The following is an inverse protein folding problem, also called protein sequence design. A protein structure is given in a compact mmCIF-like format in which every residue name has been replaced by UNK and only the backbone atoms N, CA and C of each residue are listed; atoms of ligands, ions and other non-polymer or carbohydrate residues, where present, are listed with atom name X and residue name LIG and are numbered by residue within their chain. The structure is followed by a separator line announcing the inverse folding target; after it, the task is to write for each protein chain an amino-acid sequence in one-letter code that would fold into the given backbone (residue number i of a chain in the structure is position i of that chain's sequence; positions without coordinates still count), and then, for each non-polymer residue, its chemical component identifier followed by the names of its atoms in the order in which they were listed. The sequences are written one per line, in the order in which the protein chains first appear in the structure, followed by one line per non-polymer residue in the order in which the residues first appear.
data_IF_763537834786
#
_entry.id   IF_763537834786
#
_cell.length_a   1.000
_cell.length_b   1.000
_cell.length_c   1.000
_cell.angle_alpha   90.00
_cell.angle_beta   90.00
_cell.angle_gamma   90.00
#
_symmetry.space_group_name_H-M   'P 1'
#
loop_
_entity.id
_entity.type
_entity.pdbx_description
1 polymer ?
#
# COMPACT_ATOMS: atom_id res chain seq x y z
N UNK A 1 -45.78 25.68 6.05
CA UNK A 1 -45.51 24.04 6.48
C UNK A 1 -44.37 24.08 6.66
N UNK A 2 -43.51 23.71 7.85
CA UNK A 2 -42.69 23.23 8.03
C UNK A 2 -42.42 21.66 7.73
N UNK A 3 -41.60 21.36 6.84
CA UNK A 3 -41.21 19.82 6.91
C UNK A 3 -40.36 19.21 8.08
N UNK A 4 -40.79 18.47 8.56
CA UNK A 4 -39.96 17.67 9.63
C UNK A 4 -39.58 16.11 8.58
N UNK A 5 -38.37 16.09 8.89
CA UNK A 5 -37.69 14.82 8.49
C UNK A 5 -36.81 14.10 9.83
N UNK A 6 -36.80 12.87 9.52
CA UNK A 6 -35.89 12.00 10.88
C UNK A 6 -34.53 12.19 9.88
N UNK A 7 -33.65 11.80 10.93
CA UNK A 7 -32.00 11.92 10.76
C UNK A 7 -31.51 10.56 9.58
N UNK A 8 -32.35 9.43 9.82
CA UNK A 8 -32.12 8.50 9.11
C UNK A 8 -32.78 8.52 7.76
N UNK A 9 -33.78 9.31 7.54
CA UNK A 9 -34.46 9.76 6.36
C UNK A 9 -33.49 10.65 5.91
N UNK A 10 -32.72 11.44 6.06
CA UNK A 10 -32.08 12.49 5.28
C UNK A 10 -30.74 11.91 5.19
N UNK A 11 -30.23 11.11 5.99
CA UNK A 11 -29.33 10.17 5.20
C UNK A 11 -29.44 9.66 4.20
N UNK A 12 -30.36 8.77 4.41
CA UNK A 12 -30.73 7.67 3.24
C UNK A 12 -30.78 8.61 2.15
N UNK A 13 -31.79 9.85 1.97
CA UNK A 13 -31.71 11.50 0.78
C UNK A 13 -30.63 11.32 0.47
N UNK A 14 -29.34 11.95 1.10
CA UNK A 14 -28.38 11.97 0.71
C UNK A 14 -27.21 11.52 0.07
N UNK A 15 -27.08 9.94 0.48
CA UNK A 15 -26.22 8.93 0.00
C UNK A 15 -27.59 8.19 -1.43
N UNK A 16 -28.33 8.63 -1.40
CA UNK A 16 -29.55 7.83 -2.52
C UNK A 16 -29.59 5.89 -2.06
N UNK A 17 -30.74 5.59 -2.99
CA UNK A 17 -31.20 4.72 -2.31
C UNK A 17 -29.78 3.45 -2.48
N UNK A 18 -30.09 2.16 -1.69
CA UNK A 18 -28.69 1.53 -1.81
C UNK A 18 -28.89 0.85 -2.95
N UNK A 19 -27.70 0.77 -4.36
CA UNK A 19 -27.72 0.37 -5.45
C UNK A 19 -27.37 -1.37 -5.39
N UNK A 20 -27.68 -2.43 -5.62
CA UNK A 20 -27.05 -3.82 -5.83
C UNK A 20 -25.49 -3.51 -6.74
N UNK A 21 -24.50 -3.81 -5.85
CA UNK A 21 -22.70 -3.52 -6.90
C UNK A 21 -22.35 -2.27 -6.58
N UNK A 22 -22.71 -1.30 -5.57
CA UNK A 22 -22.13 -0.20 -5.24
C UNK A 22 -21.84 -0.12 -4.02
N UNK A 23 -20.66 -1.07 -3.58
CA UNK A 23 -20.46 -1.80 -2.36
C UNK A 23 -19.49 -0.36 -1.56
N UNK A 24 -19.14 0.22 -1.64
CA UNK A 24 -18.74 1.79 -1.29
C UNK A 24 -19.36 2.74 -0.46
N UNK A 25 -20.68 2.78 -1.30
CA UNK A 25 -21.49 3.64 -0.75
C UNK A 25 -22.94 3.19 0.14
N UNK A 26 -23.08 1.52 -0.19
CA UNK A 26 -23.74 0.87 0.96
C UNK A 26 -22.98 0.57 2.30
N UNK A 27 -21.81 0.48 1.82
CA UNK A 27 -20.76 0.66 3.27
C UNK A 27 -20.74 1.68 4.18
N UNK A 28 -20.68 2.47 3.35
CA UNK A 28 -20.99 4.45 3.55
C UNK A 28 -22.13 4.36 4.75
N UNK A 29 -23.33 4.39 3.59
CA UNK A 29 -24.52 4.65 4.26
C UNK A 29 -24.84 3.31 5.50
N UNK A 30 -24.52 2.23 5.33
CA UNK A 30 -24.40 1.15 7.04
C UNK A 30 -23.96 1.79 8.09
N UNK A 31 -22.43 2.61 7.75
CA UNK A 31 -21.69 3.05 9.00
C UNK A 31 -22.20 3.98 9.44
N UNK A 32 -22.93 5.30 8.34
CA UNK A 32 -22.89 6.55 9.04
C UNK A 32 -24.56 6.00 9.80
N UNK A 33 -25.23 5.34 9.37
CA UNK A 33 -26.76 4.46 10.20
C UNK A 33 -26.00 4.05 11.62
N UNK A 34 -25.12 3.49 11.25
CA UNK A 34 -24.37 3.07 12.64
C UNK A 34 -24.04 3.50 13.92
N UNK A 35 -23.13 4.68 13.07
CA UNK A 35 -23.04 5.80 14.46
C UNK A 35 -23.53 6.41 14.52
N UNK A 36 -25.12 7.18 13.70
CA UNK A 36 -26.23 7.72 14.10
C UNK A 36 -26.90 7.13 15.45
N UNK A 37 -26.90 5.31 15.56
CA UNK A 37 -27.42 4.72 16.54
C UNK A 37 -26.36 4.75 17.78
N UNK A 38 -25.18 5.02 17.27
CA UNK A 38 -24.15 5.32 18.71
C UNK A 38 -24.06 6.34 19.52
N UNK A 39 -25.05 7.64 18.65
CA UNK A 39 -24.94 9.03 19.07
C UNK A 39 -26.78 9.41 19.44
N UNK A 40 -26.94 8.11 19.46
CA UNK A 40 -28.48 8.31 19.87
C UNK A 40 -29.66 9.34 19.36
N UNK A 41 -28.77 9.86 18.10
CA UNK A 41 -29.47 10.83 16.94
C UNK A 41 -30.58 10.26 16.25
N UNK A 42 -30.50 8.88 16.22
CA UNK A 42 -31.73 8.06 15.37
C UNK A 42 -32.95 8.67 15.36
N UNK A 43 -33.98 9.84 16.40
CA UNK A 43 -35.11 9.62 17.14
C UNK A 43 -34.92 11.56 16.33
N UNK A 44 -33.86 12.13 16.04
CA UNK A 44 -33.71 13.56 15.53
C UNK A 44 -34.50 14.02 14.66
N UNK A 45 -35.59 14.86 14.98
CA UNK A 45 -36.02 15.54 13.75
C UNK A 45 -35.94 16.60 13.30
N UNK A 46 -34.95 16.92 11.66
CA UNK A 46 -34.92 18.20 11.31
C UNK A 46 -36.18 18.76 10.75
N UNK A 47 -36.55 20.21 11.51
CA UNK A 47 -37.52 20.74 11.08
C UNK A 47 -36.78 21.94 10.10
N UNK A 48 -37.44 21.76 8.89
CA UNK A 48 -36.87 22.89 7.59
C UNK A 48 -38.08 24.11 7.35
N UNK A 49 -37.40 25.24 7.35
CA UNK A 49 -38.74 25.98 7.20
C UNK A 49 -38.82 26.41 5.89
N UNK A 50 -40.10 26.80 5.28
CA UNK A 50 -40.32 27.02 4.09
C UNK A 50 -39.53 28.39 3.62
N UNK A 51 -38.93 28.72 4.30
CA UNK A 51 -37.54 29.84 3.46
C UNK A 51 -36.56 28.98 3.19
N UNK A 52 -36.38 28.07 3.86
CA UNK A 52 -34.44 27.51 3.66
C UNK A 52 -34.95 26.47 2.97
N UNK A 53 -36.47 25.44 2.17
CA UNK A 53 -36.53 24.95 0.81
C UNK A 53 -36.41 25.81 -0.21
N UNK A 54 -37.08 27.43 -0.20
CA UNK A 54 -37.28 27.93 -1.16
C UNK A 54 -35.44 28.22 -1.93
N UNK A 55 -34.73 28.49 -0.94
CA UNK A 55 -33.70 28.74 -1.30
C UNK A 55 -32.12 27.92 -1.81
N UNK A 56 -33.34 26.93 -1.78
CA UNK A 56 -32.27 25.30 -2.33
C UNK A 56 -33.39 24.38 -3.57
N UNK A 57 -33.81 25.80 -4.46
CA UNK A 57 -34.79 25.46 -5.71
C UNK A 57 -33.92 26.01 -7.02
N UNK A 58 -33.00 25.34 -7.39
CA UNK A 58 -33.06 25.24 -8.73
C UNK A 58 -32.02 24.58 -9.65
N UNK A 59 -31.92 22.85 -9.08
CA UNK A 59 -30.81 21.96 -9.12
C UNK A 59 -31.87 20.84 -9.15
N UNK A 60 -32.26 20.52 -10.45
CA UNK A 60 -32.33 18.75 -11.54
C UNK A 60 -33.50 18.12 -10.28
N UNK A 61 -34.41 18.47 -10.80
CA UNK A 61 -35.47 17.18 -10.66
C UNK A 61 -36.72 17.65 -12.49
N UNK A 62 -36.06 16.99 -13.55
CA UNK A 62 -37.07 16.45 -14.82
C UNK A 62 -37.98 15.53 -14.03
N UNK A 63 -39.02 15.68 -14.08
CA UNK A 63 -40.19 14.49 -14.10
C UNK A 63 -40.01 13.67 -15.61
N UNK A 64 -40.18 12.48 -15.26
CA UNK A 64 -40.09 11.12 -16.55
C UNK A 64 -41.92 11.59 -16.44
N UNK A 65 -41.88 12.06 -17.67
CA UNK A 65 -43.30 12.03 -18.61
C UNK A 65 -43.62 10.61 -19.61
N UNK A 66 -44.39 9.66 -18.86
CA UNK A 66 -44.87 8.56 -19.68
C UNK A 66 -46.38 9.18 -20.05
N UNK A 67 -46.56 8.94 -21.23
CA UNK A 67 -47.65 8.70 -22.05
C UNK A 67 -49.07 9.74 -21.53
N UNK A 68 -49.85 10.66 -22.95
CA UNK A 68 -50.42 11.13 -22.63
C UNK A 68 -52.06 11.13 -23.16
N UNK A 69 -52.84 12.17 -22.94
CA UNK A 69 -53.48 12.25 -23.99
C UNK A 69 -54.57 13.10 -24.02
N UNK A 70 -54.37 13.73 -25.75
CA UNK A 70 -54.91 15.01 -25.89
C UNK A 70 -56.32 15.51 -25.95
N UNK A 71 -56.23 17.55 -26.00
CA UNK A 71 -57.70 17.40 -26.57
C UNK A 71 -57.32 18.98 -26.00
N UNK A 72 -58.16 20.21 -26.81
CA UNK A 72 -58.08 20.59 -27.81
C UNK A 72 -58.69 21.59 -27.64
N UNK A 73 -58.82 22.68 -28.91
CA UNK A 73 -59.01 24.11 -29.30
C UNK A 73 -58.30 25.44 -29.05
N UNK A 74 -57.55 26.02 -30.48
CA UNK A 74 -58.00 26.30 -31.15
C UNK A 74 -58.31 28.13 -30.74
N UNK A 75 -57.88 29.02 -31.25
CA UNK A 75 -58.55 30.10 -32.24
C UNK A 75 -57.63 31.55 -32.55
N UNK A 76 -57.30 30.93 -33.98
CA UNK A 76 -57.32 32.66 -35.01
C UNK A 76 -56.16 33.99 -34.87
N UNK A 77 -55.68 34.48 -35.70
CA UNK A 77 -55.18 35.23 -36.28
C UNK A 77 -55.56 36.59 -36.07
N UNK A 78 -55.62 37.99 -36.52
CA UNK A 78 -54.08 38.27 -37.14
C UNK A 78 -53.44 40.11 -36.66
N UNK A 79 -52.62 40.74 -37.23
CA UNK A 79 -52.53 41.95 -38.04
C UNK A 79 -51.03 42.43 -38.00
N UNK A 80 -50.64 42.58 -39.18
CA UNK A 80 -49.60 43.54 -39.09
C UNK A 80 -49.96 44.68 -38.94
N UNK A 81 -49.03 45.94 -38.76
CA UNK A 81 -48.09 46.47 -39.63
C UNK A 81 -46.60 47.38 -39.49
N UNK A 82 -45.97 47.43 -40.21
CA UNK A 82 -45.00 48.37 -40.36
C UNK A 82 -43.56 48.07 -40.11
N UNK A 83 -43.21 47.84 -41.78
CA UNK A 83 -41.88 47.97 -42.24
C UNK A 83 -41.06 49.31 -41.69
N UNK A 84 -40.07 48.96 -41.23
CA UNK A 84 -38.60 49.86 -41.28
C UNK A 84 -37.77 49.34 -41.78
N UNK A 85 -37.54 49.59 -43.47
CA UNK A 85 -36.37 48.74 -44.13
C UNK A 85 -35.25 49.69 -43.06
N UNK A 86 -34.43 48.76 -42.94
CA UNK A 86 -32.95 49.29 -42.88
C UNK A 86 -32.13 49.15 -43.88
N UNK A 87 -31.13 49.78 -44.53
CA UNK A 87 -30.08 49.21 -45.75
C UNK A 87 -28.95 48.24 -44.70
N UNK A 88 -29.61 46.87 -45.41
CA UNK A 88 -28.19 45.95 -44.37
C UNK A 88 -27.37 45.99 -45.51
N UNK A 89 -26.05 46.50 -44.92
CA UNK A 89 -24.94 46.86 -46.14
C UNK A 89 -24.61 45.60 -46.70
N UNK A 90 -24.79 44.80 -47.74
CA UNK A 90 -24.92 43.64 -48.55
C UNK A 90 -23.14 43.39 -48.21
N UNK A 91 -21.99 43.71 -47.97
CA UNK A 91 -20.70 43.70 -48.17
C UNK A 91 -20.87 42.91 -46.76
N UNK A 92 -21.06 43.54 -45.51
CA UNK A 92 -21.31 43.03 -43.68
C UNK A 92 -22.01 41.72 -43.80
N UNK A 93 -22.92 41.65 -44.70
CA UNK A 93 -23.59 40.17 -44.77
C UNK A 93 -22.87 38.67 -45.29
N UNK A 94 -21.61 39.45 -46.29
CA UNK A 94 -20.87 38.84 -47.39
C UNK A 94 -19.89 38.57 -46.12
N UNK A 95 -18.88 39.59 -45.15
CA UNK A 95 -18.06 39.41 -44.44
C UNK A 95 -18.62 38.24 -43.81
N UNK A 96 -20.10 38.01 -42.82
CA UNK A 96 -19.99 37.37 -41.44
C UNK A 96 -20.47 36.00 -41.90
N UNK A 97 -20.97 35.58 -43.82
CA UNK A 97 -21.03 34.50 -44.31
C UNK A 97 -19.90 33.98 -44.58
N UNK A 98 -18.70 34.92 -44.52
CA UNK A 98 -17.29 34.46 -44.92
C UNK A 98 -16.48 33.96 -43.52
N UNK A 99 -16.72 34.78 -42.32
CA UNK A 99 -16.38 34.44 -40.95
C UNK A 99 -17.05 33.15 -40.32
N UNK A 100 -18.05 32.87 -40.63
CA UNK A 100 -19.28 32.05 -40.47
C UNK A 100 -18.68 30.80 -41.19
N UNK A 101 -18.26 30.70 -42.49
CA UNK A 101 -17.89 29.73 -43.21
C UNK A 101 -16.55 29.40 -42.17
N UNK A 102 -15.55 30.39 -42.15
CA UNK A 102 -14.37 30.50 -41.40
C UNK A 102 -13.83 29.11 -40.32
N UNK A 103 -15.25 30.17 -39.28
CA UNK A 103 -15.70 29.31 -37.90
C UNK A 103 -16.05 28.29 -38.34
N UNK A 104 -16.58 27.76 -39.42
CA UNK A 104 -17.31 26.29 -39.21
C UNK A 104 -15.89 25.34 -39.66
N UNK A 105 -15.38 25.77 -41.00
CA UNK A 105 -13.75 25.28 -40.97
C UNK A 105 -12.87 24.59 -40.12
N UNK A 106 -12.82 26.50 -38.95
CA UNK A 106 -11.85 25.86 -37.71
C UNK A 106 -12.33 24.85 -36.63
N UNK A 107 -14.12 24.78 -36.70
CA UNK A 107 -15.04 23.62 -35.88
C UNK A 107 -14.70 22.29 -36.74
N UNK A 108 -14.79 22.06 -37.69
CA UNK A 108 -14.22 21.22 -38.58
C UNK A 108 -13.14 20.23 -38.47
N UNK A 109 -11.90 21.15 -38.54
CA UNK A 109 -10.70 21.16 -38.34
C UNK A 109 -10.40 20.57 -37.11
N UNK A 110 -11.01 21.61 -36.17
CA UNK A 110 -11.00 21.23 -33.96
C UNK A 110 -11.07 19.70 -34.24
N UNK A 111 -12.66 19.35 -34.71
CA UNK A 111 -13.41 17.99 -34.78
C UNK A 111 -12.04 17.00 -34.86
N UNK A 112 -11.55 17.37 -36.03
CA UNK A 112 -10.73 16.70 -36.72
C UNK A 112 -9.42 16.01 -35.64
N UNK A 113 -9.02 16.67 -35.26
CA UNK A 113 -7.63 16.94 -34.04
C UNK A 113 -8.18 16.11 -32.44
N UNK A 114 -9.83 17.10 -32.34
CA UNK A 114 -10.01 16.32 -31.22
C UNK A 114 -10.45 14.48 -31.72
N UNK A 115 -10.95 14.00 -32.64
CA UNK A 115 -10.88 12.95 -33.06
C UNK A 115 -9.60 12.38 -33.05
N UNK A 116 -8.49 12.57 -33.74
CA UNK A 116 -7.52 12.12 -33.52
C UNK A 116 -6.94 11.89 -32.57
N UNK A 117 -6.92 12.69 -31.54
CA UNK A 117 -6.91 12.72 -29.88
C UNK A 117 -7.20 11.57 -29.37
N UNK A 118 -8.68 11.11 -29.56
CA UNK A 118 -9.20 10.79 -28.74
C UNK A 118 -8.80 8.96 -29.32
N UNK A 119 -8.83 9.16 -30.97
CA UNK A 119 -8.04 7.71 -31.56
C UNK A 119 -6.74 7.00 -31.14
N UNK A 120 -5.84 8.50 -30.45
CA UNK A 120 -4.71 8.54 -29.65
C UNK A 120 -4.61 7.75 -28.02
N UNK A 121 -5.44 7.89 -27.50
CA UNK A 121 -6.09 7.75 -25.98
C UNK A 121 -6.78 6.55 -25.92
N UNK A 122 -7.04 6.02 -27.16
CA UNK A 122 -7.02 4.55 -27.75
C UNK A 122 -6.25 3.34 -28.16
N UNK A 123 -5.20 4.38 -27.71
CA UNK A 123 -3.21 3.58 -28.23
C UNK A 123 -3.80 2.51 -27.52
N UNK A 124 -3.32 1.26 -28.03
CA UNK A 124 -2.50 -0.08 -27.59
C UNK A 124 -1.85 -0.13 -26.27
N UNK A 125 -1.03 1.13 -25.75
CA UNK A 125 -0.52 0.74 -24.54
C UNK A 125 -1.40 1.01 -22.93
N UNK A 126 -2.78 2.08 -23.51
CA UNK A 126 -3.71 2.00 -22.09
C UNK A 126 -4.59 0.53 -21.91
N UNK A 127 -4.71 -0.50 -23.28
CA UNK A 127 -5.13 -2.09 -23.12
C UNK A 127 -4.16 -2.61 -22.67
N UNK A 128 -3.11 -2.64 -22.58
CA UNK A 128 -1.95 -3.21 -22.40
C UNK A 128 -1.71 -2.85 -20.83
N UNK A 129 -1.97 -1.89 -20.13
CA UNK A 129 -1.90 -1.82 -18.87
C UNK A 129 -3.01 -1.99 -17.98
N UNK A 130 -4.19 -1.86 -18.61
CA UNK A 130 -5.47 -2.74 -18.00
C UNK A 130 -5.04 -3.96 -18.10
N UNK A 131 -4.14 -5.09 -19.14
CA UNK A 131 -4.24 -6.23 -19.30
C UNK A 131 -3.16 -6.17 -17.89
N UNK A 132 -1.91 -5.41 -18.05
CA UNK A 132 -0.88 -5.97 -16.59
C UNK A 132 -1.72 -5.87 -15.20
N UNK A 133 -2.96 -4.53 -15.11
CA UNK A 133 -3.61 -4.28 -14.06
C UNK A 133 -4.28 -5.70 -13.85
N UNK A 134 -4.66 -6.59 -14.80
CA UNK A 134 -5.35 -7.73 -14.44
C UNK A 134 -4.78 -9.03 -14.04
N UNK A 135 -3.16 -9.04 -14.45
CA UNK A 135 -2.22 -10.01 -13.78
C UNK A 135 -2.33 -9.50 -12.37
N UNK A 136 -2.42 -8.23 -11.42
CA UNK A 136 -2.32 -8.42 -10.21
C UNK A 136 -3.63 -8.80 -9.43
N UNK A 137 -4.84 -8.64 -10.51
CA UNK A 137 -6.04 -9.39 -9.74
C UNK A 137 -5.24 -10.49 -9.57
N UNK A 138 -4.98 -11.65 -10.55
CA UNK A 138 -4.42 -12.97 -10.66
C UNK A 138 -3.28 -12.74 -9.27
N UNK A 139 -2.65 -11.98 -8.52
CA UNK A 139 -1.60 -12.14 -7.26
C UNK A 139 -2.47 -11.81 -6.37
N UNK A 140 -3.83 -11.48 -5.97
CA UNK A 140 -4.59 -11.56 -5.09
C UNK A 140 -5.01 -12.60 -5.15
N UNK A 141 -5.58 -13.24 -6.14
CA UNK A 141 -6.27 -14.76 -6.25
C UNK A 141 -5.29 -15.49 -5.33
N UNK A 142 -3.66 -15.65 -5.87
CA UNK A 142 -2.51 -16.63 -5.43
C UNK A 142 -2.56 -16.06 -3.96
N UNK A 143 -2.62 -14.71 -3.65
CA UNK A 143 -2.28 -14.42 -2.09
C UNK A 143 -3.25 -15.09 -1.33
N UNK A 144 -4.48 -14.57 -1.79
CA UNK A 144 -5.55 -15.35 -1.07
C UNK A 144 -5.71 -16.99 -0.93
N UNK A 145 -5.27 -17.84 -2.12
CA UNK A 145 -4.90 -19.26 -2.09
C UNK A 145 -3.39 -19.36 -0.82
N UNK A 146 -2.64 -18.49 -0.82
CA UNK A 146 -1.44 -18.73 0.31
C UNK A 146 -1.99 -18.47 1.28
N UNK A 147 -2.89 -17.82 2.32
CA UNK A 147 -3.69 -17.52 3.33
C UNK A 147 -4.34 -18.64 3.49
N UNK A 148 -5.22 -19.18 2.58
CA UNK A 148 -6.02 -20.43 3.00
C UNK A 148 -4.85 -21.56 3.42
N UNK A 149 -3.79 -21.76 2.50
CA UNK A 149 -3.15 -22.92 2.67
C UNK A 149 -1.96 -22.72 4.18
N UNK A 150 -2.03 -21.11 4.30
CA UNK A 150 -1.67 -21.01 6.07
C UNK A 150 -2.18 -21.39 7.08
N UNK A 151 -3.94 -20.92 7.07
CA UNK A 151 -5.13 -21.40 7.79
C UNK A 151 -5.00 -22.74 8.21
N UNK A 152 -4.56 -23.38 6.65
CA UNK A 152 -5.01 -25.26 6.40
C UNK A 152 -3.64 -25.90 7.40
N UNK A 153 -2.79 -24.94 7.49
CA UNK A 153 -1.09 -25.42 8.15
C UNK A 153 -1.24 -25.11 9.77
N UNK A 154 -2.12 -24.49 10.64
CA UNK A 154 -2.33 -23.95 11.61
C UNK A 154 -3.18 -25.13 12.50
N UNK A 155 -4.07 -26.05 11.62
CA UNK A 155 -4.69 -27.09 11.75
C UNK A 155 -4.28 -27.99 12.39
N UNK A 156 -2.63 -28.46 11.69
CA UNK A 156 -2.32 -29.41 11.50
C UNK A 156 -0.97 -29.39 12.69
N UNK A 157 -1.04 -28.62 13.94
CA UNK A 157 -0.05 -28.50 14.93
C UNK A 157 -0.12 -29.73 16.19
N UNK A 158 -0.36 -30.85 15.61
CA UNK A 158 0.47 -32.10 16.55
C UNK A 158 0.86 -33.22 15.18
N UNK A 159 1.89 -33.82 14.68
CA UNK A 159 2.25 -34.42 14.72
C UNK A 159 4.03 -34.56 14.68
N UNK A 160 4.32 -35.37 15.18
CA UNK A 160 6.24 -35.37 15.18
C UNK A 160 6.55 -36.20 14.14
N UNK A 161 6.58 -36.18 12.86
CA UNK A 161 7.55 -36.61 11.96
C UNK A 161 8.68 -35.89 10.75
N UNK A 162 9.95 -36.40 11.10
CA UNK A 162 10.89 -35.74 10.89
C UNK A 162 11.21 -36.29 9.27
N UNK A 163 10.26 -36.71 8.48
CA UNK A 163 10.38 -36.68 7.00
C UNK A 163 9.59 -35.26 6.52
N UNK A 164 8.42 -34.41 7.08
CA UNK A 164 7.64 -33.63 6.52
C UNK A 164 8.51 -32.37 6.54
N UNK A 165 9.66 -32.03 6.89
CA UNK A 165 10.02 -30.58 6.98
C UNK A 165 11.24 -30.32 6.12
N UNK A 166 11.96 -31.55 5.29
CA UNK A 166 12.54 -31.65 3.84
C UNK A 166 11.75 -31.36 3.21
N UNK A 167 10.83 -32.23 2.94
CA UNK A 167 9.82 -31.85 1.79
C UNK A 167 9.00 -30.30 1.85
N UNK A 168 8.96 -29.55 2.92
CA UNK A 168 8.50 -28.24 3.03
C UNK A 168 9.52 -27.32 2.83
N UNK A 169 10.92 -27.83 3.24
CA UNK A 169 11.94 -26.87 2.69
C UNK A 169 12.44 -26.62 1.06
N UNK A 170 11.62 -28.24 0.30
CA UNK A 170 12.07 -28.19 -0.71
C UNK A 170 11.22 -27.43 -1.91
N UNK A 171 9.78 -27.53 -1.34
CA UNK A 171 8.60 -26.78 -1.78
C UNK A 171 8.52 -25.39 -1.61
N UNK A 172 9.17 -25.24 -1.09
CA UNK A 172 9.78 -23.32 -0.41
C UNK A 172 10.99 -23.43 -1.38
N UNK A 173 11.85 -23.79 -1.49
CA UNK A 173 12.89 -23.33 -2.30
C UNK A 173 12.66 -23.34 -3.80
N UNK A 174 11.95 -24.20 -4.56
CA UNK A 174 11.14 -24.37 -6.02
C UNK A 174 9.88 -23.07 -5.72
N UNK A 175 9.27 -23.10 -4.79
CA UNK A 175 8.54 -21.85 -5.10
C UNK A 175 9.18 -20.16 -5.24
N UNK A 176 10.11 -20.50 -4.61
CA UNK A 176 10.85 -18.88 -4.10
C UNK A 176 11.63 -19.21 -5.70
N UNK A 177 12.42 -20.00 -6.33
CA UNK A 177 13.05 -19.86 -7.19
C UNK A 177 12.21 -19.41 -8.47
N UNK A 178 10.69 -20.00 -8.17
CA UNK A 178 9.97 -19.63 -9.60
C UNK A 178 9.95 -18.18 -9.08
N UNK A 179 9.66 -17.79 -8.13
CA UNK A 179 8.91 -16.16 -8.09
C UNK A 179 10.40 -15.41 -8.02
N UNK A 180 11.42 -15.59 -8.16
CA UNK A 180 12.69 -14.95 -8.59
C UNK A 180 13.02 -14.63 -10.01
N UNK A 181 12.40 -16.35 -10.92
CA UNK A 181 12.10 -16.28 -12.26
C UNK A 181 10.94 -15.83 -12.92
N UNK A 182 10.64 -15.26 -12.06
CA UNK A 182 9.07 -14.06 -12.65
C UNK A 182 9.67 -12.42 -12.13
N UNK A 183 10.37 -12.26 -11.03
CA UNK A 183 10.76 -11.07 -10.74
C UNK A 183 11.75 -10.50 -11.87
N UNK A 184 13.04 -11.84 -12.11
CA UNK A 184 13.66 -11.80 -13.39
C UNK A 184 12.35 -11.42 -14.82
N UNK A 185 11.86 -12.07 -14.73
CA UNK A 185 11.28 -11.63 -16.24
C UNK A 185 10.45 -10.30 -16.39
N UNK A 186 9.57 -9.90 -15.53
CA UNK A 186 8.89 -8.88 -15.12
C UNK A 186 9.96 -7.62 -15.10
N UNK A 187 11.33 -7.60 -14.42
CA UNK A 187 12.26 -7.13 -14.73
C UNK A 187 13.06 -6.65 -16.01
N UNK A 188 13.39 -7.34 -16.10
CA UNK A 188 12.84 -7.35 -17.91
C UNK A 188 12.72 -7.20 -18.80
N UNK A 189 10.76 -7.09 -18.70
CA UNK A 189 10.24 -6.58 -19.50
C UNK A 189 10.06 -4.84 -19.12
N UNK A 190 10.26 -4.27 -17.70
CA UNK A 190 10.15 -3.10 -17.39
C UNK A 190 11.61 -2.23 -17.91
N UNK A 191 12.71 -2.71 -18.20
CA UNK A 191 14.12 -2.55 -18.58
C UNK A 191 13.86 -2.39 -20.45
N UNK A 192 13.31 -2.99 -21.16
CA UNK A 192 12.92 -3.02 -22.57
C UNK A 192 11.95 -1.78 -22.57
N UNK A 193 11.11 -1.45 -22.08
CA UNK A 193 9.74 -0.64 -21.91
C UNK A 193 10.22 0.68 -21.82
N UNK A 194 10.79 0.95 -21.18
CA UNK A 194 11.39 2.15 -19.82
C UNK A 194 12.12 2.85 -21.36
N UNK A 195 12.96 2.61 -21.79
CA UNK A 195 13.08 3.48 -22.82
C UNK A 195 12.30 4.37 -23.68
N UNK A 196 11.41 3.05 -24.57
CA UNK A 196 10.23 3.53 -25.67
C UNK A 196 9.51 4.45 -24.72
N UNK A 197 8.90 4.54 -23.59
CA UNK A 197 8.30 5.46 -22.72
C UNK A 197 9.13 6.44 -22.32
N UNK A 198 10.18 6.87 -22.32
CA UNK A 198 11.09 8.17 -21.81
C UNK A 198 11.14 8.91 -23.07
N UNK A 199 11.43 8.00 -24.29
CA UNK A 199 11.37 8.86 -25.99
C UNK A 199 10.13 9.06 -26.18
N UNK A 200 8.60 8.42 -25.57
CA UNK A 200 7.69 9.27 -26.15
C UNK A 200 7.55 10.52 -25.01
N UNK A 201 7.94 10.15 -24.25
CA UNK A 201 7.38 11.66 -23.31
C UNK A 201 8.56 12.44 -23.95
N UNK A 202 9.77 12.42 -24.60
CA UNK A 202 10.50 13.89 -24.79
C UNK A 202 9.76 14.35 -26.15
N UNK A 203 9.42 13.36 -27.08
CA UNK A 203 8.88 13.73 -28.29
C UNK A 203 7.44 14.83 -27.53
N UNK A 204 6.78 14.39 -26.97
CA UNK A 204 5.28 14.90 -26.16
C UNK A 204 5.72 16.60 -25.51
N UNK A 205 7.16 16.36 -25.03
CA UNK A 205 7.34 17.54 -24.28
C UNK A 205 8.21 18.18 -25.47
N UNK A 206 8.61 18.02 -26.78
CA UNK A 206 8.82 18.65 -27.53
C UNK A 206 7.86 19.82 -28.12
N UNK A 207 6.85 18.70 -28.59
CA UNK A 207 5.58 19.55 -29.40
C UNK A 207 4.74 20.24 -28.18
N UNK A 208 4.82 20.25 -27.19
CA UNK A 208 4.03 20.84 -25.80
C UNK A 208 4.70 22.06 -26.31
N UNK A 209 6.60 22.00 -26.20
CA UNK A 209 7.18 23.57 -26.63
C UNK A 209 6.93 24.00 -27.85
N UNK A 210 6.68 23.43 -28.79
CA UNK A 210 5.98 24.15 -30.29
C UNK A 210 4.98 24.85 -30.42
N UNK A 211 4.02 24.42 -29.31
CA UNK A 211 2.48 24.08 -29.08
C UNK A 211 2.50 25.91 -28.26
N UNK A 212 3.48 26.04 -27.37
CA UNK A 212 2.79 27.04 -26.49
C UNK A 212 4.10 28.09 -27.33
N UNK A 213 5.27 28.22 -28.27
CA UNK A 213 5.71 28.95 -29.35
C UNK A 213 4.74 29.60 -30.01
N UNK A 214 3.85 28.72 -30.40
CA UNK A 214 3.12 29.02 -31.73
C UNK A 214 1.75 29.42 -31.36
N UNK A 215 1.48 29.03 -29.45
CA UNK A 215 0.61 29.95 -28.42
C UNK A 215 0.84 31.45 -28.42
N UNK A 216 1.77 31.57 -28.19
CA UNK A 216 2.69 32.77 -27.91
C UNK A 216 2.75 33.91 -29.04
N UNK A 217 3.42 33.23 -30.42
CA UNK A 217 3.52 33.99 -31.76
C UNK A 217 1.87 34.74 -32.17
N UNK A 218 1.34 33.51 -31.25
CA UNK A 218 -0.66 33.88 -32.12
C UNK A 218 -0.50 35.35 -31.18
N UNK A 219 -0.98 35.21 -29.77
CA UNK A 219 -1.10 36.46 -28.99
C UNK A 219 -0.31 37.74 -29.20
N UNK A 220 0.79 37.56 -29.90
CA UNK A 220 1.91 38.19 -30.04
C UNK A 220 1.10 39.32 -31.55
N UNK A 221 0.81 38.44 -32.39
CA UNK A 221 0.45 38.97 -33.54
C UNK A 221 -1.31 39.10 -33.97
N UNK A 222 -1.97 39.09 -32.65
CA UNK A 222 -2.98 39.45 -32.44
C UNK A 222 -3.11 41.17 -31.84
N UNK A 223 -2.11 41.45 -30.74
CA UNK A 223 -2.10 42.57 -30.12
C UNK A 223 -1.78 43.72 -31.28
N UNK A 224 -1.02 43.80 -32.17
CA UNK A 224 -0.85 44.61 -33.53
C UNK A 224 -1.45 45.03 -34.43
N UNK A 225 -2.44 44.70 -34.45
CA UNK A 225 -3.34 44.55 -35.70
C UNK A 225 -4.98 45.29 -35.14
N UNK A 226 -5.06 45.82 -33.69
CA UNK A 226 -6.51 46.30 -33.36
C UNK A 226 -6.37 47.95 -32.84
N UNK A 227 -5.51 48.71 -33.15
CA UNK A 227 -5.71 50.03 -32.88
C UNK A 227 -5.60 50.91 -34.39
N UNK A 228 -6.89 51.51 -34.07
CA UNK A 228 -7.73 52.43 -35.04
C UNK A 228 -8.51 51.48 -36.05
N UNK A 229 -10.27 51.27 -35.03
CA UNK A 229 -10.76 51.87 -35.93
C UNK A 229 -12.32 52.02 -34.74
N UNK A 230 -12.15 53.08 -34.35
CA UNK A 230 -13.55 53.24 -33.13
C UNK A 230 -14.59 53.60 -34.93
N UNK A 231 -16.01 52.31 -34.47
CA UNK A 231 -17.01 52.53 -34.89
C UNK A 231 -17.88 51.60 -34.02
N UNK A 232 -18.77 52.54 -33.70
CA UNK A 232 -19.73 53.39 -32.02
C UNK A 232 -20.78 51.73 -33.23
N UNK A 233 -20.97 50.88 -31.85
CA UNK A 233 -21.99 49.78 -31.94
C UNK A 233 -22.90 50.16 -30.87
N UNK A 234 -23.90 50.53 -31.15
CA UNK A 234 -25.15 50.59 -30.22
C UNK A 234 -25.61 49.25 -29.38
N UNK A 235 -24.85 48.45 -28.51
CA UNK A 235 -25.42 47.35 -27.30
C UNK A 235 -25.56 48.36 -25.92
N UNK A 236 -26.73 48.23 -25.93
CA UNK A 236 -27.52 48.77 -24.50
C UNK A 236 -26.00 48.51 -23.42
N UNK A 237 -25.38 49.91 -22.23
CA UNK A 237 -24.34 49.31 -21.48
C UNK A 237 -24.30 48.68 -20.88
N UNK A 238 -25.79 48.31 -20.29
CA UNK A 238 -26.28 46.88 -19.31
C UNK A 238 -25.98 45.84 -19.10
N UNK A 239 -25.57 45.31 -20.88
CA UNK A 239 -25.28 44.06 -21.07
C UNK A 239 -23.93 43.37 -20.71
N UNK A 240 -23.25 43.92 -21.42
CA UNK A 240 -21.58 44.36 -21.36
C UNK A 240 -21.19 44.53 -19.35
N UNK A 241 -22.13 45.08 -18.61
CA UNK A 241 -21.53 45.48 -17.18
C UNK A 241 -22.26 44.32 -16.81
N UNK A 242 -23.21 43.65 -16.59
CA UNK A 242 -23.91 42.65 -16.31
C UNK A 242 -22.78 41.41 -16.77
N UNK A 243 -22.37 41.24 -17.54
CA UNK A 243 -21.64 40.16 -18.36
C UNK A 243 -19.99 40.04 -17.33
N UNK A 244 -19.43 41.39 -17.14
CA UNK A 244 -18.12 41.89 -16.09
C UNK A 244 -18.49 41.27 -15.18
N UNK A 245 -19.44 41.99 -14.25
CA UNK A 245 -19.53 41.09 -13.19
C UNK A 245 -20.00 39.76 -12.64
N UNK A 246 -20.34 39.00 -13.33
CA UNK A 246 -20.40 37.79 -13.76
C UNK A 246 -19.08 37.34 -13.38
N UNK A 247 -18.22 37.35 -14.40
CA UNK A 247 -16.82 37.55 -14.38
C UNK A 247 -16.15 37.87 -13.17
N UNK A 248 -16.22 38.40 -12.74
CA UNK A 248 -15.53 39.21 -11.57
C UNK A 248 -15.99 38.21 -9.97
N UNK A 249 -17.44 37.70 -10.12
CA UNK A 249 -17.90 37.16 -9.11
C UNK A 249 -17.41 35.28 -9.39
N UNK A 250 -17.30 35.04 -10.44
CA UNK A 250 -16.57 33.35 -10.87
C UNK A 250 -14.94 33.88 -10.29
N UNK A 251 -14.74 34.98 -10.79
CA UNK A 251 -13.00 35.17 -10.30
C UNK A 251 -12.46 34.89 -9.06
N UNK A 252 -14.18 36.28 -8.37
CA UNK A 252 -14.07 36.06 -6.75
C UNK A 252 -14.08 34.51 -6.54
N UNK A 253 -15.22 33.56 -6.64
CA UNK A 253 -15.21 32.10 -6.07
C UNK A 253 -14.22 31.57 -6.24
N UNK A 254 -13.25 31.39 -7.43
CA UNK A 254 -11.88 31.01 -8.11
C UNK A 254 -11.12 31.06 -7.05
N UNK A 255 -11.00 32.19 -7.05
CA UNK A 255 -9.59 32.84 -5.55
C UNK A 255 -9.96 32.57 -4.42
N UNK A 256 -11.63 32.43 -4.02
CA UNK A 256 -11.88 31.46 -2.85
C UNK A 256 -11.49 29.90 -2.49
N UNK A 257 -11.79 29.57 -3.57
CA UNK A 257 -11.64 27.87 -3.66
C UNK A 257 -9.68 27.76 -4.15
N UNK A 258 -8.75 28.67 -4.93
CA UNK A 258 -7.68 28.87 -4.42
C UNK A 258 -7.21 28.74 -2.92
N UNK A 259 -7.73 30.07 -2.19
CA UNK A 259 -7.27 30.12 -0.80
C UNK A 259 -7.98 28.45 0.11
N UNK A 260 -8.84 28.44 -0.21
CA UNK A 260 -9.31 26.98 0.62
C UNK A 260 -8.08 25.53 -0.09
N UNK A 261 -8.10 25.59 -1.12
CA UNK A 261 -6.83 24.64 -1.50
C UNK A 261 -5.74 24.92 -0.78
N UNK A 262 -5.23 25.89 -0.74
CA UNK A 262 -3.96 26.42 -0.47
C UNK A 262 -3.94 26.14 1.52
N UNK A 263 -4.61 26.36 1.76
CA UNK A 263 -4.65 26.01 3.19
C UNK A 263 -5.26 24.16 3.55
N UNK A 264 -6.04 23.68 2.65
CA UNK A 264 -6.11 22.15 3.02
C UNK A 264 -4.79 21.79 2.46
N UNK A 265 -3.90 22.30 1.17
CA UNK A 265 -2.20 21.59 1.10
C UNK A 265 -1.74 21.90 2.41
N UNK A 266 -1.29 23.24 2.91
CA UNK A 266 -0.86 23.28 4.02
C UNK A 266 -0.85 22.50 5.57
N UNK A 267 -2.07 22.05 5.28
CA UNK A 267 -2.66 21.21 6.43
C UNK A 267 -1.99 19.45 6.22
N UNK A 268 -2.44 19.50 4.96
CA UNK A 268 -1.81 17.91 4.43
C UNK A 268 -0.20 17.23 4.90
N UNK A 269 0.63 18.64 4.15
CA UNK A 269 2.24 18.83 4.30
C UNK A 269 2.24 18.60 6.05
N UNK A 270 1.82 19.43 6.85
CA UNK A 270 1.89 19.30 8.94
C UNK A 270 1.88 18.00 9.10
N UNK A 271 0.39 17.38 8.43
CA UNK A 271 0.09 15.98 8.98
C UNK A 271 1.41 15.25 8.54
N UNK A 272 1.99 15.33 6.69
CA UNK A 272 2.35 14.49 6.57
C UNK A 272 4.23 14.46 7.25
N UNK A 273 4.10 15.60 7.44
CA UNK A 273 5.46 16.18 8.23
C UNK A 273 5.37 15.34 9.89
N UNK A 274 4.41 15.05 10.44
CA UNK A 274 4.07 14.58 11.93
C UNK A 274 4.28 13.06 11.58
N UNK A 275 3.65 12.64 10.17
CA UNK A 275 3.52 11.12 10.45
C UNK A 275 4.99 10.73 10.06
N UNK A 276 5.76 11.58 9.30
CA UNK A 276 7.09 11.51 9.02
C UNK A 276 7.98 11.19 10.41
N UNK A 277 7.93 12.01 10.84
CA UNK A 277 8.50 12.18 12.92
C UNK A 277 8.09 10.86 13.30
N UNK A 278 6.65 10.63 13.54
CA UNK A 278 6.21 9.27 14.32
C UNK A 278 6.81 7.65 13.63
N UNK A 279 7.23 8.02 12.07
CA UNK A 279 8.00 7.03 11.47
C UNK A 279 9.46 6.84 11.94
N UNK A 280 10.37 7.99 11.96
CA UNK A 280 11.22 7.65 12.31
C UNK A 280 11.25 7.53 13.67
N UNK A 281 10.75 8.14 14.93
CA UNK A 281 10.97 7.66 16.27
C UNK A 281 10.00 5.98 16.65
N UNK A 282 9.65 5.69 15.40
CA UNK A 282 9.20 4.42 15.14
C UNK A 282 10.60 2.87 14.99
N UNK A 283 11.07 3.92 13.99
CA UNK A 283 12.14 3.31 13.64
C UNK A 283 13.59 3.11 14.42
N UNK A 284 13.61 4.45 14.96
CA UNK A 284 14.65 4.22 16.20
C UNK A 284 14.60 3.57 17.04
N UNK A 285 12.74 2.92 17.53
CA UNK A 285 12.57 2.24 18.56
C UNK A 285 12.79 0.59 18.12
N UNK A 286 12.61 0.37 17.03
CA UNK A 286 12.46 -1.19 15.96
C UNK A 286 14.30 -1.01 15.99
N UNK A 287 14.99 0.22 15.83
CA UNK A 287 16.54 -0.64 15.97
C UNK A 287 17.38 -1.09 17.64
N UNK A 288 16.81 0.17 18.65
CA UNK A 288 16.83 -0.83 19.84
C UNK A 288 16.69 -1.80 20.32
N UNK A 289 15.11 -2.15 20.23
CA UNK A 289 14.81 -3.55 19.93
C UNK A 289 15.63 -4.68 19.17
N UNK A 290 15.89 -4.50 17.81
CA UNK A 290 16.72 -5.69 17.22
C UNK A 290 18.36 -5.79 18.16
N UNK A 291 19.04 -4.92 19.04
CA UNK A 291 20.02 -4.76 19.67
C UNK A 291 19.77 -5.74 20.74
N UNK A 292 18.38 -5.13 21.55
CA UNK A 292 17.88 -6.12 22.88
C UNK A 292 17.62 -7.46 22.40
N UNK A 293 17.05 -7.55 21.11
CA UNK A 293 16.93 -9.16 21.21
C UNK A 293 18.18 -9.76 20.67
N UNK A 294 18.71 -9.34 19.84
CA UNK A 294 19.99 -10.03 19.94
C UNK A 294 21.10 -10.55 20.74
N UNK A 295 21.11 -9.28 21.81
CA UNK A 295 21.69 -9.49 22.98
C UNK A 295 21.24 -10.97 24.01
N UNK A 296 19.67 -10.71 23.83
CA UNK A 296 18.82 -12.05 24.09
C UNK A 296 19.19 -13.33 23.81
N UNK A 297 19.17 -13.59 22.80
CA UNK A 297 19.31 -14.44 21.46
C UNK A 297 20.46 -14.99 22.13
N UNK A 298 21.52 -14.26 22.43
CA UNK A 298 23.14 -14.30 22.73
C UNK A 298 23.11 -15.10 24.32
N UNK A 299 22.78 -14.76 25.10
CA UNK A 299 22.30 -15.06 26.35
C UNK A 299 21.46 -16.45 26.68
N UNK A 300 20.55 -16.67 25.27
CA UNK A 300 19.69 -17.71 25.20
C UNK A 300 20.72 -18.98 24.81
N UNK A 301 21.69 -18.86 23.60
CA UNK A 301 22.72 -19.40 23.71
C UNK A 301 23.98 -20.07 24.33
N UNK A 302 24.02 -19.17 25.42
CA UNK A 302 24.80 -19.14 26.53
C UNK A 302 24.24 -20.00 27.20
N UNK A 303 23.15 -20.11 27.91
CA UNK A 303 22.39 -20.67 28.67
C UNK A 303 22.18 -22.02 28.21
N UNK A 304 21.64 -22.24 26.84
CA UNK A 304 21.48 -23.97 26.54
C UNK A 304 22.55 -24.67 26.49
N UNK A 305 24.21 -23.51 26.01
CA UNK A 305 25.32 -24.11 26.44
C UNK A 305 25.68 -24.91 27.69
N UNK A 306 25.59 -24.06 28.97
CA UNK A 306 25.69 -24.32 29.78
C UNK A 306 24.60 -24.81 30.39
N UNK A 307 23.29 -25.44 29.97
CA UNK A 307 22.62 -26.54 30.63
C UNK A 307 22.85 -27.74 30.12
N UNK A 308 23.76 -27.26 28.62
CA UNK A 308 24.01 -29.35 28.33
C UNK A 308 25.42 -29.06 29.11
N UNK A 309 26.30 -28.64 29.08
CA UNK A 309 27.26 -28.84 29.91
C UNK A 309 27.04 -28.88 31.28
N UNK A 310 25.97 -28.83 31.77
CA UNK A 310 25.68 -29.09 33.17
C UNK A 310 25.42 -30.84 33.34
N UNK A 311 23.94 -31.14 32.33
CA UNK A 311 23.88 -32.75 31.97
C UNK A 311 25.02 -33.53 31.22
N UNK A 312 26.14 -32.78 30.70
CA UNK A 312 26.85 -33.64 30.43
C UNK A 312 27.97 -34.36 32.13
N UNK A 313 28.26 -32.95 32.58
CA UNK A 313 28.35 -33.17 34.35
C UNK A 313 27.75 -34.24 35.16
N UNK A 314 27.04 -34.78 34.77
CA UNK A 314 26.13 -35.48 35.30
C UNK A 314 25.76 -36.63 34.68
N UNK A 315 26.46 -36.51 33.35
CA UNK A 315 26.21 -38.04 32.97
C UNK A 315 27.77 -38.45 33.11
N UNK A 316 28.91 -37.63 32.69
CA UNK A 316 29.92 -38.12 33.77
C UNK A 316 30.11 -37.47 34.97
N UNK A 317 29.19 -38.47 35.66
CA UNK A 317 28.86 -38.03 37.24
C UNK A 317 30.21 -37.70 37.65
N UNK A 318 30.61 -36.65 38.74
CA UNK A 318 31.93 -36.39 39.74
C UNK A 318 31.52 -37.52 40.50
N UNK A 319 30.60 -38.23 41.30
CA UNK A 319 30.15 -39.03 42.16
C UNK A 319 30.65 -40.87 41.66
N UNK A 320 30.21 -40.99 40.04
CA UNK A 320 30.90 -41.77 39.76
C UNK A 320 32.60 -42.09 39.38
N UNK A 321 32.55 -40.93 39.04
CA UNK A 321 34.59 -40.81 38.76
C UNK A 321 35.16 -40.79 39.87
N UNK A 322 34.77 -40.59 41.05
CA UNK A 322 34.95 -40.33 42.45
C UNK A 322 35.32 -41.78 43.20
N UNK A 323 33.73 -42.65 43.24
CA UNK A 323 33.56 -43.56 43.45
C UNK A 323 34.79 -44.99 42.65
N UNK A 324 35.25 -44.84 41.49
CA UNK A 324 35.90 -45.58 40.78
C UNK A 324 37.45 -45.09 40.84
N UNK A 325 37.85 -44.01 41.82
CA UNK A 325 38.94 -43.84 42.22
C UNK A 325 39.11 -43.87 43.51
N UNK A 326 38.37 -44.13 44.36
CA UNK A 326 38.27 -44.71 45.19
C UNK A 326 38.24 -46.27 45.37
N UNK A 327 37.42 -47.17 44.33
CA UNK A 327 37.52 -48.03 44.08
C UNK A 327 39.04 -48.73 43.65
N UNK A 328 39.91 -47.52 43.20
CA UNK A 328 41.09 -48.45 42.47
C UNK A 328 41.99 -47.78 43.46
N UNK A 329 41.93 -46.89 44.11
CA UNK A 329 42.63 -46.30 45.45
C UNK A 329 42.80 -47.53 46.27
N UNK A 330 41.34 -48.29 46.91
CA UNK A 330 41.24 -49.48 47.57
C UNK A 330 42.41 -50.63 47.12
N UNK A 331 42.34 -50.71 45.82
CA UNK A 331 42.72 -51.79 45.24
C UNK A 331 44.31 -51.69 45.12
N UNK A 332 44.68 -50.59 45.11
CA UNK A 332 45.75 -50.17 44.99
C UNK A 332 46.75 -50.81 46.69
N UNK A 333 45.95 -49.97 47.80
CA UNK A 333 46.18 -50.60 49.13
C UNK A 333 46.06 -51.86 49.26
N UNK A 334 45.19 -52.63 49.01
CA UNK A 334 45.05 -54.02 48.93
C UNK A 334 46.20 -54.84 48.53
N UNK A 335 46.70 -54.02 47.10
CA UNK A 335 47.60 -55.03 46.27
C UNK A 335 49.24 -54.72 47.25
N UNK A 336 49.42 -53.54 47.69
CA UNK A 336 50.40 -52.92 48.61
C UNK A 336 50.51 -53.74 49.79
N UNK A 337 49.25 -54.04 50.71
CA UNK A 337 49.25 -54.76 51.78
C UNK A 337 49.55 -56.10 51.72
N UNK A 338 49.01 -56.51 49.66
CA UNK A 338 49.74 -58.00 49.86
C UNK A 338 51.63 -58.20 49.23
N UNK A 339 51.52 -57.30 48.56
CA UNK A 339 52.98 -57.30 48.84
C UNK A 339 53.82 -57.15 50.12
N UNK A 340 53.40 -56.15 51.04
CA UNK A 340 54.58 -56.12 52.34
C UNK A 340 54.03 -57.46 52.74
N UNK A 341 53.14 -58.59 53.36
CA UNK A 341 53.00 -59.34 53.43
C UNK A 341 54.25 -60.81 53.05
N UNK A 342 53.96 -60.69 51.37
CA UNK A 342 55.01 -61.39 50.84
C UNK A 342 56.66 -60.73 51.09
N UNK A 343 56.80 -59.43 51.03
CA UNK A 343 58.45 -59.11 51.79
C UNK A 343 58.69 -59.52 53.48
N UNK A 344 57.15 -59.55 53.99
CA UNK A 344 57.69 -60.06 55.95
C UNK A 344 58.08 -61.73 55.22
N UNK A 345 57.02 -62.57 54.46
CA UNK A 345 57.52 -64.00 54.38
C UNK A 345 58.70 -64.29 53.74
N UNK A 346 59.19 -63.64 52.76
CA UNK A 346 60.54 -63.57 52.02
C UNK A 346 61.50 -63.31 53.17
N UNK A 347 62.06 -61.97 54.10
CA UNK A 347 62.51 -62.03 54.85
C UNK A 347 62.48 -63.29 56.11
N UNK A 348 61.25 -63.87 56.45
CA UNK A 348 61.61 -64.36 57.57
C UNK A 348 62.19 -66.22 56.41
N UNK A 349 62.39 -66.15 55.00
CA UNK A 349 62.55 -67.28 54.59
C UNK A 349 64.21 -66.97 54.48
N UNK A 350 64.53 -66.12 54.67
CA UNK A 350 65.94 -65.55 54.66
C UNK A 350 66.35 -65.61 55.51
N UNK A 351 65.80 -65.39 56.91
CA UNK A 351 66.13 -65.32 58.38
C UNK A 351 66.55 -67.08 58.28
N UNK A 352 65.41 -67.60 58.12
CA UNK A 352 65.84 -69.69 58.38
C UNK A 352 66.45 -69.85 57.21
N UNK A 353 66.83 -69.48 55.87
CA UNK A 353 68.16 -69.84 55.25
C UNK A 353 69.15 -69.69 55.57
N UNK A 354 69.40 -68.15 56.48
CA UNK A 354 70.42 -67.84 57.20
C UNK A 354 70.88 -68.51 58.47
N UNK A 355 69.61 -69.43 59.10
CA UNK A 355 69.94 -70.13 60.14
C UNK A 355 70.37 -71.17 59.94
N UNK A 356 69.52 -71.93 59.01
CA UNK A 356 70.60 -73.21 58.09
C UNK A 356 71.76 -73.27 57.66
N UNK A 357 72.20 -72.18 56.67
CA UNK A 357 73.28 -71.92 56.60
C UNK A 357 75.18 -72.07 57.92
N UNK A 358 74.50 -71.32 58.71
CA UNK A 358 74.89 -70.81 60.12
C UNK A 358 75.30 -72.27 60.56
N UNK A 359 73.94 -72.59 60.69
CA UNK A 359 74.56 -74.72 61.53
C UNK A 359 75.08 -75.27 61.06
N UNK A 360 74.91 -75.28 59.31
CA UNK A 360 75.89 -76.03 58.61
C UNK A 360 77.31 -75.58 59.01
N UNK A 361 76.90 -74.37 58.60
CA UNK A 361 78.61 -74.00 58.47
C UNK A 361 79.83 -74.41 60.04
N UNK A 362 78.48 -74.32 61.24
CA UNK A 362 79.02 -75.00 62.45
C UNK A 362 79.25 -76.51 62.73
N UNK A 363 78.42 -77.29 62.11
CA UNK A 363 78.70 -78.51 61.79
C UNK A 363 79.75 -79.18 60.89
N UNK A 364 80.12 -77.83 60.04
CA UNK A 364 81.75 -78.27 59.06
C UNK A 364 82.84 -77.84 59.66
N UNK A 365 82.73 -76.43 60.95
CA UNK A 365 84.13 -76.15 61.69
C UNK A 365 83.89 -77.45 62.33
N UNK A 366 83.39 -78.37 63.29
CA UNK A 366 83.38 -79.72 63.82
C UNK A 366 83.67 -80.87 63.20
N UNK A 367 83.81 -80.55 61.96
CA UNK A 367 84.30 -81.70 61.31
C UNK A 367 85.24 -81.93 60.68
N UNK A 368 86.18 -80.66 61.04
CA UNK A 368 87.54 -80.13 60.65
C UNK A 368 88.76 -80.22 61.73
N UNK A 369 88.34 -80.25 62.63
CA UNK A 369 89.12 -80.05 64.23
C UNK A 369 88.79 -81.62 64.77
#
# INVERSE_FOLDING_TARGET
MDLQFQMNQLVSLAIGTPEVGAVNFNLLQRFLLEMLKMTDLDSATVTFSAEEVAKLGENTLKPVSKGGDKTDEEVTPPKKPGFHQCPIDPQKVDQLLEDLTQVKFDLEDLTSKVKTMEGATETVPFQEMRNSLSQVDGLQERLKKLEDMLESLKDLGTVEDKGTVGQRLDFLETTLSGHDEQLTNINGTLEEKLPYITEQFEELHQEMGLLNEKVNVKNVSAFDQRSVQERRVSSTPDQTTSSINNIIARLSSVQHDLDNLTMVTTNLTEEQDQRQMMIDTLSEQIEVLKVAKADKTNVEDILASKADMSQVHRKVSHDHFEIKIEGLSAKMDDAFNRLDVHEDMWQEEVELLKADIENKMDKTEFSFT
#
